data_IF_479238298860
#
_entry.id   IF_479238298860
#
_cell.length_a   1.000
_cell.length_b   1.000
_cell.length_c   1.000
_cell.angle_alpha   90.00
_cell.angle_beta   90.00
_cell.angle_gamma   90.00
#
_symmetry.space_group_name_H-M   'P 1'
#
loop_
_entity.id
_entity.type
_entity.pdbx_description
1 polymer ?
#
# COMPACT_ATOMS: atom_id res chain seq x y z
N UNK A 1 6.87 -14.75 11.04
CA UNK A 1 5.46 -14.16 9.94
C UNK A 1 6.35 -12.88 9.35
N UNK A 2 6.36 -12.85 7.57
CA UNK A 2 6.33 -11.95 7.05
C UNK A 2 4.92 -11.12 6.78
N UNK A 3 5.46 -9.85 7.06
CA UNK A 3 4.38 -8.58 6.30
C UNK A 3 4.10 -8.81 4.90
N UNK A 4 3.17 -9.09 4.09
CA UNK A 4 3.02 -9.16 3.07
C UNK A 4 1.81 -8.31 2.53
N UNK A 5 1.72 -7.76 1.59
CA UNK A 5 0.66 -6.65 1.01
C UNK A 5 -0.29 -7.69 0.06
N UNK A 6 -1.66 -7.62 -0.01
CA UNK A 6 -2.40 -8.20 -0.89
C UNK A 6 -2.36 -7.73 -2.03
N UNK A 7 -2.36 -8.97 -3.03
CA UNK A 7 -2.85 -7.96 -4.65
C UNK A 7 -3.93 -7.14 -4.76
N UNK A 8 -3.85 -6.59 -5.65
CA UNK A 8 -5.14 -5.88 -5.80
C UNK A 8 -5.80 -6.60 -7.46
N UNK A 9 -6.58 -6.84 -7.21
CA UNK A 9 -7.24 -7.06 -8.90
C UNK A 9 -7.79 -5.75 -9.74
N UNK A 10 -7.31 -5.61 -10.83
CA UNK A 10 -7.27 -4.37 -11.50
C UNK A 10 -7.37 -3.89 -12.79
N UNK A 11 -7.71 -3.31 -13.18
CA UNK A 11 -7.79 -3.10 -14.90
C UNK A 11 -7.00 -2.01 -15.18
N UNK A 12 -6.92 -2.06 -16.85
CA UNK A 12 -6.08 -0.95 -17.80
C UNK A 12 -4.37 -1.47 -17.33
N UNK A 13 -4.32 -2.18 -16.38
CA UNK A 13 -2.94 -2.71 -16.17
C UNK A 13 -2.74 -4.56 -17.24
N UNK A 14 -1.66 -4.48 -17.17
CA UNK A 14 -0.93 -5.78 -18.02
C UNK A 14 -1.48 -6.91 -17.91
N UNK A 15 -1.92 -6.96 -16.50
CA UNK A 15 -1.60 -8.22 -15.20
C UNK A 15 -3.21 -7.91 -14.88
N UNK A 16 -4.17 -9.25 -14.48
CA UNK A 16 -5.11 -9.08 -13.71
C UNK A 16 -4.99 -8.51 -12.29
N UNK A 17 -3.90 -8.73 -11.77
CA UNK A 17 -3.06 -8.39 -10.08
C UNK A 17 -2.40 -7.65 -10.33
N UNK A 18 -2.47 -6.50 -9.68
CA UNK A 18 -1.13 -5.56 -9.22
C UNK A 18 -0.97 -6.04 -8.02
N UNK A 19 0.30 -6.68 -7.75
CA UNK A 19 0.80 -7.09 -6.52
C UNK A 19 1.80 -5.98 -5.59
N UNK A 20 1.25 -5.91 -4.08
CA UNK A 20 2.45 -5.03 -3.56
C UNK A 20 3.39 -5.38 -4.34
N UNK A 21 4.54 -4.00 -4.35
CA UNK A 21 5.94 -3.61 -4.40
C UNK A 21 6.55 -2.94 -3.46
N UNK A 22 7.06 -3.78 -2.07
CA UNK A 22 7.91 -2.99 -1.39
C UNK A 22 9.24 -2.74 -1.91
N UNK A 23 9.40 -1.65 -2.16
CA UNK A 23 10.64 -1.16 -2.73
C UNK A 23 12.05 -0.78 -1.65
N UNK A 24 11.30 -0.50 -0.20
CA UNK A 24 12.15 0.88 0.60
C UNK A 24 11.45 0.43 2.07
N UNK A 25 12.00 0.10 3.23
CA UNK A 25 11.44 0.18 4.31
C UNK A 25 12.80 0.77 5.64
N UNK A 26 12.11 1.03 6.82
CA UNK A 26 12.94 1.43 7.91
C UNK A 26 12.34 1.52 9.01
N UNK A 27 12.79 1.45 10.35
CA UNK A 27 12.43 1.13 11.54
C UNK A 27 12.74 2.36 12.61
N UNK A 28 12.34 2.74 13.38
CA UNK A 28 12.19 4.05 13.97
C UNK A 28 12.78 4.00 15.03
N UNK A 29 13.20 5.06 15.08
CA UNK A 29 14.88 4.90 16.60
C UNK A 29 14.40 4.11 17.81
N UNK A 30 13.07 4.05 18.10
CA UNK A 30 12.74 3.74 19.10
C UNK A 30 12.37 2.04 18.93
N UNK A 31 12.99 1.65 17.83
CA UNK A 31 12.53 0.17 17.41
C UNK A 31 11.02 -0.55 17.30
N UNK A 32 10.06 0.55 17.68
CA UNK A 32 8.55 0.45 17.95
C UNK A 32 8.04 0.20 16.57
N UNK A 33 8.33 0.69 15.50
CA UNK A 33 7.45 1.01 14.09
C UNK A 33 8.31 0.31 12.58
N UNK A 34 7.92 -0.51 12.37
CA UNK A 34 8.03 -0.06 10.60
C UNK A 34 7.63 0.43 9.88
N UNK A 35 8.20 1.40 8.75
CA UNK A 35 7.71 1.99 7.70
C UNK A 35 8.13 1.09 6.44
N UNK A 36 7.14 1.14 5.59
CA UNK A 36 7.59 0.69 3.85
C UNK A 36 6.90 1.49 3.16
N UNK A 37 7.64 2.15 1.93
CA UNK A 37 6.97 2.13 0.56
C UNK A 37 6.71 0.92 -0.15
N UNK A 38 4.91 1.27 -0.52
CA UNK A 38 4.41 0.21 -1.60
C UNK A 38 4.20 0.67 -2.99
N UNK A 39 5.20 0.68 -3.53
CA UNK A 39 5.16 1.54 -4.76
C UNK A 39 4.18 2.02 -5.91
N UNK A 40 3.61 0.21 -6.33
CA UNK A 40 2.73 -0.28 -7.08
C UNK A 40 1.66 0.76 -6.57
N UNK A 41 1.06 0.39 -5.26
CA UNK A 41 -0.16 0.77 -5.03
C UNK A 41 0.12 2.02 -4.81
N UNK A 42 0.88 2.72 -4.21
CA UNK A 42 1.37 4.26 -4.12
C UNK A 42 1.30 4.36 -2.48
N UNK A 43 0.79 3.49 -1.58
CA UNK A 43 0.94 3.85 0.02
C UNK A 43 2.13 3.79 0.92
N UNK A 44 2.39 4.28 1.86
CA UNK A 44 3.56 4.05 3.01
C UNK A 44 2.52 3.54 4.19
N UNK A 45 2.94 2.30 4.59
CA UNK A 45 2.41 1.90 5.77
C UNK A 45 3.54 1.92 6.92
N UNK A 46 2.93 1.86 8.12
CA UNK A 46 3.20 1.60 9.26
C UNK A 46 2.77 0.57 10.03
N UNK A 47 3.66 0.10 10.61
CA UNK A 47 3.42 -1.21 11.48
C UNK A 47 3.77 -1.02 12.72
N UNK A 48 2.72 -1.34 13.81
CA UNK A 48 3.64 -1.66 15.31
C UNK A 48 4.56 -3.11 15.13
N UNK A 49 5.66 -2.80 15.76
CA UNK A 49 6.70 -3.93 15.75
C UNK A 49 7.36 -4.25 17.03
N UNK A 50 6.40 -3.72 18.19
CA UNK A 50 6.94 -3.93 19.28
C UNK A 50 7.06 -5.86 19.77
N UNK A 51 6.34 -6.06 19.78
CA UNK A 51 6.42 -7.93 18.82
C UNK A 51 6.66 -8.13 17.29
N UNK A 52 7.94 -8.74 17.37
CA UNK A 52 8.36 -8.47 15.96
C UNK A 52 7.72 -10.05 15.19
N UNK A 53 7.39 -10.66 15.99
CA UNK A 53 6.88 -11.63 15.32
C UNK A 53 5.05 -11.75 15.34
N UNK A 54 4.54 -10.92 15.36
CA UNK A 54 3.22 -10.19 15.23
C UNK A 54 3.33 -8.64 14.78
N UNK A 55 3.51 -8.58 13.63
CA UNK A 55 3.83 -6.71 13.51
C UNK A 55 1.93 -6.58 12.92
N UNK A 56 1.36 -5.39 13.66
CA UNK A 56 0.31 -4.68 13.54
C UNK A 56 0.72 -3.50 11.92
N UNK A 57 -0.56 -3.40 11.56
CA UNK A 57 -0.99 -2.27 10.72
C UNK A 57 -1.48 -1.14 11.37
N UNK A 58 -0.67 -0.07 11.64
CA UNK A 58 -1.37 0.91 12.76
C UNK A 58 -1.62 2.27 11.97
N UNK A 59 -0.74 2.45 10.65
CA UNK A 59 -1.33 3.48 9.54
C UNK A 59 -0.95 3.04 8.22
N UNK A 60 -1.58 4.12 7.49
CA UNK A 60 -1.73 3.67 6.44
C UNK A 60 -1.69 5.36 5.32
N UNK A 61 -0.59 5.85 4.44
CA UNK A 61 -1.23 7.18 3.65
C UNK A 61 -0.77 6.64 2.37
N UNK A 62 -1.99 7.19 1.64
CA UNK A 62 -1.48 7.24 -0.06
C UNK A 62 -0.75 8.35 -0.31
N UNK A 63 0.07 7.97 -0.81
CA UNK A 63 1.46 9.27 -1.32
C UNK A 63 1.52 9.18 -3.09
N UNK A 64 0.42 8.53 -4.13
CA UNK A 64 1.01 8.54 -5.10
C UNK A 64 0.53 7.12 -5.53
N UNK A 65 1.23 6.31 -6.40
CA UNK A 65 1.38 4.97 -7.05
C UNK A 65 0.19 4.99 -8.48
N UNK A 66 0.02 4.02 -8.97
CA UNK A 66 -0.87 3.83 -10.31
C UNK A 66 -2.35 3.76 -10.33
N UNK A 67 -2.86 3.80 -8.98
CA UNK A 67 -4.44 3.62 -8.67
C UNK A 67 -4.74 4.96 -8.03
N UNK A 68 -4.12 5.91 -8.22
CA UNK A 68 -4.49 7.10 -7.87
C UNK A 68 -5.55 7.68 -8.57
N UNK A 69 -7.07 8.37 -8.25
CA UNK A 69 -7.59 9.47 -8.67
C UNK A 69 -7.44 10.41 -9.71
N UNK A 70 -7.36 9.51 -11.08
CA UNK A 70 -7.34 10.65 -12.31
C UNK A 70 -6.47 9.40 -13.31
N UNK A 71 -5.86 8.59 -12.41
CA UNK A 71 -4.75 8.11 -13.24
C UNK A 71 -5.97 6.71 -14.51
N UNK A 72 -5.14 5.89 -15.42
CA UNK A 72 -6.05 5.04 -16.20
C UNK A 72 -6.31 3.76 -15.82
N UNK A 73 -5.71 3.31 -14.35
CA UNK A 73 -6.30 2.12 -13.42
C UNK A 73 -6.54 2.37 -12.34
N UNK A 74 -7.36 1.38 -11.88
CA UNK A 74 -8.79 1.21 -11.28
C UNK A 74 -8.23 -0.40 -10.70
N UNK A 75 -8.26 0.29 -9.34
CA UNK A 75 -8.89 -1.24 -8.31
C UNK A 75 -10.04 -1.68 -8.54
N UNK A 76 -10.58 -3.26 -8.39
CA UNK A 76 -11.36 -3.89 -8.68
C UNK A 76 -11.51 -4.53 -7.25
N UNK A 77 -13.02 -4.39 -6.54
CA UNK A 77 -13.23 -4.98 -5.47
C UNK A 77 -13.90 -6.55 -6.09
N UNK A 78 -13.72 -7.36 -5.34
CA UNK A 78 -14.57 -8.39 -4.68
C UNK A 78 -16.02 -8.23 -5.47
N UNK A 79 -17.00 -7.17 -5.75
CA UNK A 79 -18.60 -7.21 -6.22
C UNK A 79 -17.63 -6.46 -7.36
N UNK A 80 -17.04 -5.87 -7.87
CA UNK A 80 -16.89 -5.38 -9.39
C UNK A 80 -16.43 -3.80 -9.15
N UNK A 81 -16.60 -3.27 -7.63
CA UNK A 81 -16.77 -2.11 -7.88
C UNK A 81 -15.41 -1.61 -8.18
N UNK A 82 -15.49 -0.79 -9.03
CA UNK A 82 -14.35 0.51 -9.37
C UNK A 82 -13.65 1.65 -8.31
N UNK A 83 -12.50 1.43 -8.17
CA UNK A 83 -12.27 2.43 -7.11
C UNK A 83 -10.82 3.14 -7.47
N UNK A 84 -10.51 3.95 -7.05
CA UNK A 84 -8.91 5.10 -6.73
C UNK A 84 -9.16 5.52 -5.60
N UNK A 85 -7.59 6.19 -5.27
CA UNK A 85 -6.85 6.64 -4.38
C UNK A 85 -7.45 8.07 -4.31
N UNK A 86 -7.72 8.65 -2.81
CA UNK A 86 -7.37 10.00 -3.17
C UNK A 86 -6.42 10.63 -2.39
N UNK A 87 -5.18 11.27 -3.01
CA UNK A 87 -3.91 11.67 -2.49
C UNK A 87 -3.89 13.00 -2.20
N UNK A 88 -3.23 13.02 -0.69
CA UNK A 88 -3.54 14.61 -0.10
C UNK A 88 -2.72 15.15 -1.29
N UNK A 89 -2.93 16.56 -0.96
CA UNK A 89 -2.43 17.78 -1.46
C UNK A 89 -1.58 18.46 -0.49
N UNK A 90 -0.05 18.21 -0.64
CA UNK A 90 0.70 18.88 0.14
C UNK A 90 0.48 20.49 -0.50
N UNK A 91 0.77 21.50 1.06
CA UNK A 91 0.51 22.83 0.27
C UNK A 91 1.97 23.49 0.85
#
# INVERSE_FOLDING_TARGET
>A
VAISVTPLKVRNWILPNMPGLITDFLISLDDRFLYFSNWLHGDVRQYNIEDPSKPVLTGQLWVGGLIQKGSQIVAVSEDGVESQFDVPEVK
#
